data_IF_509133498937
#
_entry.id   IF_509133498937
#
_cell.length_a   1.000
_cell.length_b   1.000
_cell.length_c   1.000
_cell.angle_alpha   90.00
_cell.angle_beta   90.00
_cell.angle_gamma   90.00
#
_symmetry.space_group_name_H-M   'P 1'
#
loop_
_entity.id
_entity.type
_entity.pdbx_description
1 polymer ?
#
# COMPACT_ATOMS: atom_id res chain seq x y z
N UNK A 1 -4.54 -13.43 -1.23
CA UNK A 1 -4.65 -12.48 -0.47
C UNK A 1 -4.34 -11.11 -0.66
N UNK A 2 -4.97 -10.61 -0.25
CA UNK A 2 -5.01 -9.09 -0.67
C UNK A 2 -3.60 -8.37 -0.95
N UNK A 3 -4.14 -8.31 -2.44
CA UNK A 3 -2.82 -7.52 -3.11
C UNK A 3 -2.60 -6.07 -2.67
N UNK A 4 -3.45 -5.41 -3.07
CA UNK A 4 -3.65 -3.66 -2.75
C UNK A 4 -4.62 -3.38 -2.34
N UNK A 5 -5.00 -2.05 -1.82
CA UNK A 5 -6.21 -1.41 -0.73
C UNK A 5 -6.32 -0.16 -0.93
N UNK A 6 -7.38 0.37 -1.18
CA UNK A 6 -7.16 1.66 -1.54
C UNK A 6 -7.76 1.98 0.00
N UNK A 7 -7.35 3.27 1.29
CA UNK A 7 -7.02 3.08 2.29
C UNK A 7 -7.41 4.80 2.96
N UNK A 8 -7.56 4.83 3.88
CA UNK A 8 -7.81 6.54 4.09
C UNK A 8 -6.15 6.83 4.72
N UNK A 9 -5.87 7.81 3.73
CA UNK A 9 -4.69 8.28 3.77
C UNK A 9 -4.17 9.54 4.46
N UNK A 10 -5.67 10.26 4.24
CA UNK A 10 -5.40 11.55 5.16
C UNK A 10 -5.36 11.29 6.79
N UNK A 11 -4.40 11.72 7.52
CA UNK A 11 -3.74 11.53 8.95
C UNK A 11 -4.85 12.03 9.82
N UNK A 12 -5.64 13.25 9.22
CA UNK A 12 -6.45 13.86 10.00
C UNK A 12 -7.38 13.61 10.01
N UNK A 13 -8.51 12.45 9.28
CA UNK A 13 -9.34 11.52 9.38
C UNK A 13 -8.71 10.66 10.69
N UNK A 14 -8.19 10.35 11.23
CA UNK A 14 -7.54 9.52 12.14
C UNK A 14 -7.79 10.47 13.74
N UNK A 15 -7.40 11.04 13.40
CA UNK A 15 -7.63 12.18 14.76
C UNK A 15 -8.99 13.08 14.89
N UNK A 16 -9.49 13.26 13.90
CA UNK A 16 -11.04 13.57 14.18
C UNK A 16 -11.68 12.36 14.40
N UNK A 17 -12.06 10.86 14.10
CA UNK A 17 -12.17 9.76 14.37
C UNK A 17 -12.05 9.17 15.69
N UNK A 18 -10.88 9.32 15.70
CA UNK A 18 -10.30 8.33 16.90
C UNK A 18 -9.57 9.04 18.03
N UNK A 19 -9.63 10.43 18.23
CA UNK A 19 -8.93 11.39 18.91
C UNK A 19 -7.33 10.92 19.16
N UNK A 20 -6.87 10.30 17.71
CA UNK A 20 -5.65 9.99 17.91
C UNK A 20 -4.52 10.86 17.37
N UNK A 21 -3.51 11.02 17.59
CA UNK A 21 -2.20 12.03 18.09
C UNK A 21 -1.33 11.53 16.52
N UNK A 22 -0.88 12.41 15.80
CA UNK A 22 -0.14 11.90 14.64
C UNK A 22 1.54 11.83 15.43
N UNK A 23 2.03 11.16 15.21
CA UNK A 23 3.31 10.85 15.18
C UNK A 23 4.60 11.48 13.83
N UNK A 24 4.51 13.32 14.09
CA UNK A 24 5.25 14.39 13.27
C UNK A 24 6.53 13.98 13.22
N UNK A 25 7.49 13.48 14.05
CA UNK A 25 8.44 12.82 13.78
C UNK A 25 8.70 12.11 12.87
N UNK A 26 8.20 10.70 13.19
CA UNK A 26 8.37 9.75 12.21
C UNK A 26 8.13 10.08 10.56
N UNK A 27 6.52 11.29 10.58
CA UNK A 27 6.62 11.32 9.37
C UNK A 27 7.56 12.45 8.71
N UNK A 28 8.08 13.46 9.47
CA UNK A 28 9.34 13.98 8.49
C UNK A 28 10.35 13.51 8.51
N UNK A 29 10.28 12.29 8.95
CA UNK A 29 11.70 11.64 8.77
C UNK A 29 11.22 10.91 7.81
N UNK A 30 10.39 10.23 7.57
CA UNK A 30 10.13 9.36 6.32
C UNK A 30 10.60 10.62 5.03
N UNK A 31 9.55 11.65 5.20
CA UNK A 31 9.76 12.49 3.81
C UNK A 31 11.00 13.20 3.67
N UNK A 32 11.86 13.50 4.99
CA UNK A 32 13.39 13.50 4.69
C UNK A 32 13.73 12.42 3.64
N UNK A 33 13.96 11.36 4.39
CA UNK A 33 14.82 10.23 4.09
C UNK A 33 14.67 9.87 2.67
N UNK A 34 13.12 10.51 2.06
CA UNK A 34 12.70 9.90 0.62
C UNK A 34 13.65 11.59 -0.28
N UNK A 35 13.40 12.61 0.68
CA UNK A 35 13.93 13.55 -0.41
C UNK A 35 15.72 13.47 -0.07
N UNK A 36 16.10 13.09 0.28
CA UNK A 36 17.39 12.98 0.60
C UNK A 36 17.73 12.17 0.01
N UNK A 37 17.14 11.33 -0.91
CA UNK A 37 17.37 10.00 -1.52
C UNK A 37 18.04 9.04 -0.73
N UNK A 38 17.92 8.86 0.72
CA UNK A 38 18.62 7.34 1.29
C UNK A 38 17.84 6.72 1.53
N UNK A 39 15.93 6.91 1.27
CA UNK A 39 14.85 5.79 1.15
C UNK A 39 14.07 5.79 0.10
N UNK A 40 14.12 4.82 -0.94
CA UNK A 40 13.60 4.36 -2.06
C UNK A 40 11.62 4.73 -1.84
N UNK A 41 11.34 5.21 -0.68
CA UNK A 41 9.77 5.52 0.08
C UNK A 41 8.77 5.52 -0.80
N UNK A 42 7.57 4.57 -0.95
CA UNK A 42 6.27 4.59 -2.03
C UNK A 42 5.62 5.34 -1.50
N UNK A 43 5.42 6.39 -1.27
CA UNK A 43 4.19 7.14 -0.53
C UNK A 43 3.04 7.54 -0.91
N UNK A 44 1.46 7.19 -0.90
CA UNK A 44 0.56 7.40 -2.13
C UNK A 44 0.44 8.97 -1.98
N UNK A 45 -0.13 9.39 -2.74
CA UNK A 45 -0.33 11.12 -3.35
C UNK A 45 -1.42 11.50 -2.16
N UNK A 46 -2.21 10.47 -1.88
CA UNK A 46 -3.40 11.25 -0.95
C UNK A 46 -2.33 11.27 0.15
N UNK A 47 -1.45 10.92 0.84
CA UNK A 47 -0.53 10.79 1.69
C UNK A 47 -0.21 12.34 1.90
N UNK A 48 0.30 12.40 0.96
CA UNK A 48 1.19 13.43 1.15
C UNK A 48 0.04 14.75 1.16
N UNK A 49 -0.70 14.77 0.39
CA UNK A 49 -2.14 15.90 0.04
C UNK A 49 -2.76 16.31 1.70
N UNK A 50 -1.77 15.51 2.41
CA UNK A 50 -2.77 15.71 3.93
C UNK A 50 -1.90 17.01 4.58
N UNK A 51 -0.54 17.21 4.06
CA UNK A 51 0.35 18.28 4.46
C UNK A 51 0.55 19.05 2.82
N UNK A 52 -0.62 19.32 2.31
CA UNK A 52 -0.79 20.54 1.29
C UNK A 52 -1.41 21.93 1.99
N UNK A 53 -2.18 21.71 2.85
CA UNK A 53 -2.25 23.03 3.70
C UNK A 53 -1.67 22.87 5.42
N UNK A 54 -0.34 23.08 5.26
CA UNK A 54 0.37 22.79 6.61
C UNK A 54 -0.35 23.89 7.65
N UNK A 55 -0.26 23.30 8.69
CA UNK A 55 -1.09 23.74 9.57
C UNK A 55 -0.10 24.31 11.13
N UNK A 56 1.43 23.96 11.16
CA UNK A 56 2.03 24.44 11.92
C UNK A 56 3.64 23.94 11.01
N UNK A 57 4.80 24.61 11.95
CA UNK A 57 6.08 24.33 11.08
C UNK A 57 6.66 23.66 11.05
N UNK A 58 6.42 22.19 12.12
CA UNK A 58 6.61 20.92 11.28
C UNK A 58 6.15 20.56 10.19
N UNK A 59 4.63 20.47 9.94
CA UNK A 59 3.96 20.23 8.55
C UNK A 59 4.75 21.10 7.71
N UNK A 60 5.09 22.69 8.01
CA UNK A 60 5.86 23.32 6.77
C UNK A 60 7.25 22.90 6.40
N UNK A 61 7.58 22.31 7.24
CA UNK A 61 8.94 21.31 7.20
C UNK A 61 8.64 20.19 6.01
N UNK A 62 7.54 19.60 6.30
CA UNK A 62 7.04 18.58 5.50
C UNK A 62 6.64 18.66 4.55
N UNK A 63 6.14 19.79 4.29
CA UNK A 63 5.23 20.33 3.05
C UNK A 63 6.50 20.49 2.04
N UNK A 64 7.13 21.60 2.53
CA UNK A 64 8.94 22.00 1.42
C UNK A 64 9.46 20.53 1.18
N UNK A 65 9.70 19.39 2.06
CA UNK A 65 10.40 18.12 1.46
C UNK A 65 9.52 17.55 0.48
N UNK A 66 8.06 17.58 0.84
CA UNK A 66 7.19 16.84 -0.76
C UNK A 66 7.38 17.58 -1.56
N UNK A 67 7.86 19.32 -1.78
CA UNK A 67 7.61 19.84 -2.45
C UNK A 67 9.17 19.61 -3.34
N UNK A 68 10.31 19.94 -2.36
CA UNK A 68 11.48 19.29 -3.14
C UNK A 68 11.47 18.10 -3.95
N UNK A 69 11.09 16.86 -3.09
CA UNK A 69 10.91 15.60 -3.86
C UNK A 69 10.24 15.32 -5.25
N UNK A 70 8.95 16.16 -5.43
CA UNK A 70 8.12 16.29 -6.52
C UNK A 70 9.06 17.42 -7.46
N UNK A 71 10.01 18.34 -7.11
CA UNK A 71 10.51 18.85 -7.99
C UNK A 71 11.85 18.80 -8.71
N UNK A 72 12.03 17.87 -7.89
CA UNK A 72 13.55 16.91 -8.78
C UNK A 72 12.65 15.67 -9.75
N UNK A 73 11.35 14.88 -9.06
CA UNK A 73 11.53 14.06 -9.64
C UNK A 73 10.46 14.55 -11.12
N UNK A 74 9.67 15.90 -11.29
CA UNK A 74 9.46 16.56 -12.37
C UNK A 74 10.69 16.90 -13.03
N UNK A 75 11.43 16.97 -12.92
CA UNK A 75 12.78 17.51 -13.67
C UNK A 75 13.51 15.92 -13.96
N UNK A 76 14.13 15.21 -13.38
CA UNK A 76 13.95 13.86 -14.11
C UNK A 76 12.88 13.07 -15.15
N UNK A 77 11.54 13.59 -15.19
CA UNK A 77 10.59 13.08 -15.72
C UNK A 77 10.91 13.61 -17.48
N UNK A 78 10.87 14.72 -16.91
CA UNK A 78 10.89 16.43 -18.45
C UNK A 78 12.92 15.35 -19.07
N UNK A 79 13.96 15.45 -18.77
CA UNK A 79 14.88 14.89 -18.74
C UNK A 79 14.51 13.54 -19.63
N UNK A 80 14.00 12.75 -19.01
CA UNK A 80 13.74 11.86 -19.98
C UNK A 80 12.58 11.11 -21.08
N UNK A 81 11.80 12.68 -20.47
CA UNK A 81 10.78 12.63 -22.27
C UNK A 81 11.49 13.48 -23.04
N UNK A 82 12.36 14.29 -22.70
CA UNK A 82 12.83 14.51 -24.28
C UNK A 82 14.42 13.30 -24.47
N UNK A 83 14.69 12.83 -24.01
CA UNK A 83 15.62 11.31 -24.45
C UNK A 83 14.56 9.99 -25.14
N UNK A 84 13.20 10.09 -24.81
CA UNK A 84 12.38 9.68 -25.67
C UNK A 84 12.34 9.90 -26.72
N UNK A 85 11.45 11.32 -26.64
CA UNK A 85 11.45 12.25 -28.43
C UNK A 85 12.58 11.90 -29.12
N UNK A 86 13.45 12.16 -28.66
CA UNK A 86 14.84 11.48 -29.53
C UNK A 86 14.96 10.52 -29.72
N UNK A 87 15.07 9.38 -29.30
CA UNK A 87 14.63 8.17 -29.53
C UNK A 87 13.97 7.84 -30.27
N UNK A 88 12.13 8.87 -30.86
CA UNK A 88 11.41 8.19 -31.32
C UNK A 88 11.55 8.94 -32.73
N UNK A 89 12.18 10.35 -32.98
CA UNK A 89 12.75 10.59 -34.12
C UNK A 89 13.86 10.05 -34.56
N UNK A 90 14.69 9.38 -34.30
CA UNK A 90 15.86 8.37 -34.52
C UNK A 90 15.64 7.01 -35.35
N UNK A 91 14.31 6.91 -34.60
CA UNK A 91 13.64 5.47 -34.98
C UNK A 91 12.96 5.63 -36.18
N UNK A 92 12.26 6.94 -36.26
CA UNK A 92 11.46 7.17 -37.68
C UNK A 92 11.96 7.81 -38.64
N UNK A 93 13.04 8.04 -38.67
CA UNK A 93 13.99 8.86 -39.69
C UNK A 93 14.60 7.90 -40.41
N UNK A 94 15.08 6.78 -39.35
CA UNK A 94 15.70 5.28 -39.69
C UNK A 94 14.30 4.27 -40.52
N UNK A 95 13.28 4.24 -40.49
CA UNK A 95 12.10 3.39 -40.58
C UNK A 95 12.09 4.34 -42.08
N UNK A 96 12.12 5.94 -42.64
CA UNK A 96 11.66 5.88 -43.79
C UNK A 96 13.10 5.89 -44.60
N UNK A 97 14.52 5.68 -43.80
CA UNK A 97 15.52 5.15 -45.08
C UNK A 97 15.26 3.19 -45.75
N UNK A 98 14.88 2.98 -44.18
CA UNK A 98 14.79 1.33 -44.51
C UNK A 98 13.85 0.83 -43.15
N UNK A 99 13.06 -0.15 -43.26
CA UNK A 99 12.27 -0.80 -42.36
C UNK A 99 13.31 -1.85 -41.11
N UNK A 100 13.33 -2.06 -40.53
CA UNK A 100 14.26 -2.48 -39.55
C UNK A 100 13.43 -3.02 -38.47
N UNK A 101 13.86 -4.30 -38.05
CA UNK A 101 13.03 -4.59 -36.74
C UNK A 101 13.34 -4.00 -35.48
N UNK A 102 14.76 -3.64 -35.37
CA UNK A 102 15.12 -2.75 -34.48
C UNK A 102 14.80 -1.38 -34.28
N UNK A 103 14.78 -0.80 -35.34
CA UNK A 103 13.80 0.72 -35.48
C UNK A 103 12.22 0.70 -35.09
N UNK A 104 11.78 -0.55 -35.48
CA UNK A 104 10.32 -0.54 -35.26
C UNK A 104 10.04 -0.80 -33.83
N UNK A 105 10.95 -1.52 -33.12
CA UNK A 105 11.00 -1.65 -31.33
C UNK A 105 11.30 -0.95 -30.82
N UNK A 106 12.13 0.31 -31.34
CA UNK A 106 12.65 1.50 -30.98
C UNK A 106 11.61 2.66 -30.78
N UNK A 107 10.73 3.15 -32.06
CA UNK A 107 9.60 3.53 -32.11
C UNK A 107 8.61 2.94 -30.90
N UNK A 108 8.33 1.83 -30.60
CA UNK A 108 7.28 1.19 -30.15
C UNK A 108 7.57 1.82 -28.82
N UNK A 109 8.62 1.08 -28.12
CA UNK A 109 9.09 1.42 -27.13
C UNK A 109 9.23 3.34 -26.25
N UNK A 110 9.91 3.75 -27.28
CA UNK A 110 9.51 5.38 -27.38
C UNK A 110 8.16 6.02 -27.13
N UNK A 111 7.50 5.61 -28.16
CA UNK A 111 5.79 5.83 -27.77
C UNK A 111 5.28 5.88 -26.61
N UNK A 112 5.53 4.29 -25.78
CA UNK A 112 5.21 3.37 -25.14
C UNK A 112 5.43 4.69 -23.31
N UNK A 113 6.97 4.68 -23.60
CA UNK A 113 7.38 5.70 -22.47
C UNK A 113 7.08 7.27 -22.51
N UNK A 114 6.98 7.49 -23.44
CA UNK A 114 6.05 9.11 -23.88
C UNK A 114 4.82 9.46 -23.00
N UNK A 115 4.05 8.30 -23.36
CA UNK A 115 2.67 8.11 -23.03
C UNK A 115 2.72 7.93 -21.52
N UNK A 116 3.43 7.24 -20.93
CA UNK A 116 4.05 6.84 -19.60
C UNK A 116 4.42 8.23 -18.93
N UNK A 117 5.79 8.88 -19.65
CA UNK A 117 6.72 9.78 -18.51
C UNK A 117 5.33 11.35 -18.67
N UNK A 118 4.48 11.73 -19.86
CA UNK A 118 3.31 12.26 -19.87
C UNK A 118 2.38 12.57 -18.48
N UNK A 119 2.06 10.97 -18.34
CA UNK A 119 0.82 10.70 -17.52
C UNK A 119 1.44 10.67 -16.25
N UNK A 120 2.52 10.57 -15.53
CA UNK A 120 3.57 10.66 -14.34
C UNK A 120 3.67 12.68 -14.22
N UNK A 121 3.44 12.72 -15.19
CA UNK A 121 4.28 14.63 -15.00
C UNK A 121 2.63 15.21 -14.97
N UNK A 122 1.91 14.54 -15.50
CA UNK A 122 0.41 14.97 -14.90
C UNK A 122 0.36 14.72 -13.59
N UNK A 123 0.61 13.33 -12.95
CA UNK A 123 0.09 13.11 -12.05
C UNK A 123 0.77 13.94 -10.63
N UNK A 124 1.83 14.04 -11.27
CA UNK A 124 2.85 15.43 -10.36
C UNK A 124 1.98 16.75 -9.91
N UNK A 125 1.64 17.28 -11.21
CA UNK A 125 1.25 18.62 -11.29
C UNK A 125 -0.55 19.11 -10.72
N UNK A 126 -1.20 17.67 -10.86
CA UNK A 126 -2.75 17.56 -10.49
C UNK A 126 -2.85 17.94 -9.23
N UNK A 127 -3.93 18.47 -8.70
CA UNK A 127 -4.10 19.15 -7.41
C UNK A 127 -5.64 18.12 -6.72
N UNK A 128 -6.54 17.72 -7.74
CA UNK A 128 -7.19 16.84 -7.32
C UNK A 128 -7.22 15.63 -6.89
N UNK A 129 -7.36 14.85 -5.93
CA UNK A 129 -6.56 13.46 -5.66
C UNK A 129 -7.85 12.53 -6.18
N UNK A 130 -7.82 11.36 -6.65
CA UNK A 130 -8.15 10.49 -7.39
C UNK A 130 -8.08 8.87 -6.29
N UNK A 131 -8.95 8.09 -7.02
CA UNK A 131 -8.93 7.03 -6.05
C UNK A 131 -7.49 5.61 -5.70
N UNK A 132 -7.20 5.75 -6.87
CA UNK A 132 -5.90 5.64 -7.27
C UNK A 132 -4.82 6.26 -6.41
N UNK A 133 -4.66 7.20 -5.67
CA UNK A 133 -4.16 7.74 -4.97
C UNK A 133 -4.12 7.17 -3.54
N UNK A 134 -4.85 6.85 -3.06
CA UNK A 134 -5.41 5.98 -2.24
C UNK A 134 -4.59 3.94 -2.08
N UNK A 135 -4.75 4.18 -2.98
CA UNK A 135 -4.42 2.75 -2.76
C UNK A 135 -2.55 2.50 -2.98
N UNK A 136 -2.46 1.25 -1.96
CA UNK A 136 -1.37 1.06 -1.34
C UNK A 136 -1.15 -0.15 -2.15
N UNK A 137 0.38 -1.08 -2.17
CA UNK A 137 0.76 -2.08 -2.65
C UNK A 137 1.83 -2.14 -2.04
N UNK A 138 2.27 -3.87 -1.47
CA UNK A 138 3.63 -4.09 -0.57
C UNK A 138 4.68 -3.28 -1.06
N UNK A 139 5.42 -2.59 0.28
CA UNK A 139 5.96 -1.52 0.13
C UNK A 139 6.25 -0.25 -0.22
N UNK A 140 4.86 -0.07 -0.13
CA UNK A 140 4.42 1.19 -0.24
C UNK A 140 4.22 1.52 1.74
N UNK A 141 3.89 3.04 2.31
CA UNK A 141 4.10 3.37 3.40
C UNK A 141 2.37 3.91 3.24
N UNK A 142 1.97 3.77 4.43
CA UNK A 142 0.25 4.42 5.35
C UNK A 142 0.25 4.79 6.40
N UNK A 143 -0.64 5.41 6.51
CA UNK A 143 -1.26 6.05 8.11
C UNK A 143 -1.79 4.59 8.84
N UNK A 144 -0.74 4.25 9.74
CA UNK A 144 -1.34 2.76 10.79
C UNK A 144 -1.35 3.68 12.09
N UNK A 145 -3.09 2.82 12.38
CA UNK A 145 -3.06 3.25 14.26
C UNK A 145 -2.61 2.17 14.85
N UNK A 146 -1.67 2.99 16.20
CA UNK A 146 -1.10 1.78 16.78
C UNK A 146 -1.46 2.60 18.40
N UNK A 147 -1.86 1.97 19.83
CA UNK A 147 -1.15 1.59 20.87
C UNK A 147 0.31 2.69 21.16
N UNK A 148 0.37 3.79 22.10
CA UNK A 148 1.66 3.93 22.48
C UNK A 148 1.33 4.93 23.55
N UNK A 149 2.23 4.39 24.97
CA UNK A 149 1.83 4.87 25.92
C UNK A 149 0.51 5.10 26.32
N UNK A 150 -0.85 4.34 26.26
CA UNK A 150 -2.25 5.02 26.41
C UNK A 150 -2.80 5.45 25.59
N UNK A 151 -2.06 5.97 24.19
CA UNK A 151 -2.51 7.07 23.33
C UNK A 151 -2.46 5.86 22.40
N UNK A 152 -3.77 6.87 21.25
CA UNK A 152 -3.75 6.40 20.00
C UNK A 152 -2.56 7.02 19.22
N UNK A 153 -1.99 6.43 18.44
CA UNK A 153 -0.94 7.18 17.72
C UNK A 153 -0.92 6.81 16.12
N UNK A 154 -1.17 7.67 15.27
CA UNK A 154 -0.45 7.10 13.90
C UNK A 154 0.67 7.31 13.74
N UNK A 155 0.88 6.69 12.83
CA UNK A 155 2.44 6.30 12.22
C UNK A 155 2.38 5.93 11.08
N UNK A 156 3.35 6.67 10.23
CA UNK A 156 3.56 5.95 8.67
C UNK A 156 4.76 4.72 8.77
N UNK A 157 3.87 3.78 8.09
CA UNK A 157 4.41 2.53 7.93
C UNK A 157 4.38 2.13 6.76
N UNK A 158 5.51 1.00 6.59
CA UNK A 158 5.43 0.13 4.86
C UNK A 158 4.64 -0.96 4.95
N UNK A 159 3.52 -1.29 4.41
CA UNK A 159 2.78 -2.40 4.03
C UNK A 159 3.92 -3.19 3.73
N UNK A 160 4.16 -4.40 4.15
CA UNK A 160 5.05 -5.32 3.85
C UNK A 160 5.98 -5.96 5.09
N UNK A 161 5.95 -5.94 6.63
CA UNK A 161 6.27 -5.84 7.74
C UNK A 161 7.87 -6.71 7.77
N UNK A 162 8.84 -6.27 8.25
CA UNK A 162 10.25 -6.88 8.02
C UNK A 162 10.36 -6.90 10.28
N UNK A 163 9.91 -8.05 10.06
CA UNK A 163 9.89 -8.33 11.86
C UNK A 163 11.12 -7.72 12.28
N UNK A 164 11.24 -7.51 13.69
CA UNK A 164 12.09 -7.30 14.50
C UNK A 164 13.27 -8.83 14.82
N UNK A 165 14.18 -8.58 14.20
CA UNK A 165 15.57 -9.49 14.39
C UNK A 165 15.95 -10.64 13.31
N UNK A 166 14.62 -10.28 12.12
CA UNK A 166 14.71 -10.92 10.92
C UNK A 166 15.74 -9.82 10.04
N UNK A 167 16.90 -10.58 9.08
CA UNK A 167 17.74 -9.97 8.02
C UNK A 167 17.18 -9.04 7.15
N UNK A 168 18.16 -8.01 7.34
CA UNK A 168 17.71 -6.62 6.33
C UNK A 168 17.04 -6.86 4.88
N UNK A 169 17.44 -8.88 4.52
CA UNK A 169 17.15 -8.82 3.05
C UNK A 169 15.77 -9.94 2.92
N UNK A 170 14.78 -10.21 4.41
CA UNK A 170 13.96 -11.32 4.54
C UNK A 170 12.65 -10.64 3.79
N UNK A 171 12.33 -9.60 3.81
CA UNK A 171 11.19 -9.16 3.23
C UNK A 171 11.15 -8.96 1.64
N UNK A 172 12.58 -8.77 1.17
CA UNK A 172 12.64 -9.28 -0.40
C UNK A 172 12.71 -10.10 -0.90
N UNK A 173 13.55 -11.50 0.21
CA UNK A 173 13.44 -12.88 -0.71
C UNK A 173 12.17 -13.54 -0.19
N UNK A 174 11.49 -12.79 0.64
CA UNK A 174 9.94 -13.54 1.20
C UNK A 174 8.92 -12.17 1.24
N UNK A 175 8.31 -12.15 -0.13
CA UNK A 175 7.80 -10.41 -0.62
C UNK A 175 5.71 -10.88 0.04
N UNK A 176 5.73 -12.04 0.59
CA UNK A 176 4.39 -12.33 1.30
C UNK A 176 4.27 -11.94 2.13
N UNK A 177 5.15 -10.85 3.15
CA UNK A 177 5.12 -10.47 4.49
C UNK A 177 4.49 -9.56 4.70
N UNK A 178 3.46 -8.76 3.73
CA UNK A 178 2.65 -7.97 4.24
C UNK A 178 1.06 -8.27 4.15
N UNK A 179 0.81 -10.24 4.35
CA UNK A 179 -0.20 -11.11 5.26
C UNK A 179 0.06 -11.75 6.25
N UNK A 180 -0.47 -11.31 7.45
CA UNK A 180 0.18 -12.16 8.35
C UNK A 180 -1.22 -13.19 8.59
N UNK A 181 -0.50 -14.35 8.04
CA UNK A 181 -2.33 -15.41 8.02
C UNK A 181 -2.21 -16.00 9.41
N UNK A 182 -3.57 -15.78 9.42
CA UNK A 182 -4.06 -16.27 11.22
C UNK A 182 -3.53 -17.68 11.39
N UNK A 183 -3.40 -19.28 10.94
CA UNK A 183 -3.02 -19.60 10.78
C UNK A 183 -1.43 -19.44 11.16
N UNK A 184 -1.16 -18.70 11.28
CA UNK A 184 0.35 -18.18 11.47
C UNK A 184 1.30 -17.55 12.25
N UNK A 185 -0.07 -17.12 12.97
CA UNK A 185 -0.38 -16.15 14.44
C UNK A 185 0.79 -16.11 15.36
N UNK A 186 0.67 -17.78 15.72
CA UNK A 186 1.34 -17.89 16.90
C UNK A 186 2.84 -18.63 16.63
N UNK A 187 2.89 -18.77 15.28
CA UNK A 187 4.16 -19.76 14.08
C UNK A 187 5.11 -17.99 13.84
N UNK A 188 5.22 -18.06 13.01
CA UNK A 188 5.99 -17.00 11.93
C UNK A 188 5.71 -15.39 12.81
N UNK A 189 4.46 -14.98 13.25
CA UNK A 189 3.93 -13.37 13.67
C UNK A 189 4.25 -13.71 14.83
N UNK A 190 4.62 -14.97 15.73
CA UNK A 190 4.71 -15.03 17.60
C UNK A 190 5.40 -13.18 18.42
N UNK A 191 6.67 -13.19 17.24
CA UNK A 191 7.30 -11.98 17.58
C UNK A 191 6.28 -10.57 17.96
N UNK A 192 5.36 -10.58 17.19
CA UNK A 192 4.09 -9.08 16.53
C UNK A 192 3.02 -10.07 17.56
N UNK A 193 2.33 -10.59 17.59
CA UNK A 193 1.16 -11.12 17.56
C UNK A 193 0.82 -11.25 19.50
N UNK A 194 -0.19 -10.60 20.15
CA UNK A 194 -0.36 -10.55 21.55
C UNK A 194 0.55 -9.14 21.88
N UNK A 195 1.81 -8.42 20.94
CA UNK A 195 2.68 -7.64 21.66
C UNK A 195 2.62 -6.06 20.62
N UNK A 196 2.23 -6.06 19.55
CA UNK A 196 2.43 -4.84 18.81
C UNK A 196 1.53 -5.16 17.42
N UNK A 197 0.29 -4.61 17.57
CA UNK A 197 -1.01 -4.87 17.14
C UNK A 197 -1.24 -2.97 16.52
N UNK A 198 -1.90 -3.25 15.66
CA UNK A 198 -2.25 -1.98 14.68
C UNK A 198 -3.39 -2.06 13.95
N UNK A 199 -4.18 -0.80 13.36
CA UNK A 199 -4.97 -0.64 12.78
C UNK A 199 -5.20 0.15 11.19
N UNK A 200 -5.41 -0.55 10.35
CA UNK A 200 -5.67 0.14 9.22
C UNK A 200 -6.77 0.17 8.74
N UNK A 201 -6.98 1.57 8.26
CA UNK A 201 -8.23 1.77 7.54
C UNK A 201 -8.43 1.86 6.36
N UNK A 202 -9.83 0.92 6.28
CA UNK A 202 -10.12 0.27 4.15
C UNK A 202 -11.01 0.77 4.07
N UNK A 203 -10.79 1.18 2.65
CA UNK A 203 -12.29 1.54 1.77
C UNK A 203 -12.75 0.38 0.83
N UNK A 204 -11.98 -0.02 0.55
CA UNK A 204 -11.78 -1.47 -0.83
C UNK A 204 -10.60 -1.65 -0.67
N UNK A 205 -10.25 -2.73 -0.58
CA UNK A 205 -9.18 -4.01 -1.04
C UNK A 205 -9.35 -4.91 -2.49
N UNK A 206 -8.46 -4.70 -3.05
CA UNK A 206 -8.32 -5.57 -4.37
C UNK A 206 -7.64 -6.75 -4.64
N UNK A 207 -8.18 -8.17 -5.53
CA UNK A 207 -7.06 -9.62 -5.53
C UNK A 207 -6.98 -9.55 -7.03
N UNK A 208 -5.95 -9.73 -7.27
CA UNK A 208 -5.99 -11.21 -8.57
C UNK A 208 -6.43 -12.21 -8.24
N UNK A 209 -7.25 -12.40 -9.30
CA UNK A 209 -8.39 -13.79 -9.65
C UNK A 209 -7.75 -14.14 -11.07
N UNK A 210 -7.35 -15.69 -11.06
CA UNK A 210 -7.93 -16.31 -12.55
C UNK A 210 -8.92 -16.03 -12.85
N UNK A 211 -8.58 -15.58 -14.36
CA UNK A 211 -9.71 -15.30 -15.14
C UNK A 211 -10.56 -16.38 -15.73
N UNK A 212 -10.08 -17.73 -15.97
CA UNK A 212 -10.70 -18.27 -15.57
C UNK A 212 -12.08 -18.99 -15.07
N UNK A 213 -11.46 -18.55 -13.33
CA UNK A 213 -12.36 -18.67 -12.14
C UNK A 213 -13.30 -17.33 -12.50
N UNK A 214 -12.92 -16.56 -12.85
CA UNK A 214 -13.59 -15.29 -12.50
C UNK A 214 -14.77 -15.51 -13.67
N UNK A 215 -14.73 -15.99 -14.58
CA UNK A 215 -15.33 -16.65 -16.22
C UNK A 215 -16.53 -17.67 -15.87
N UNK A 216 -16.24 -18.77 -14.67
CA UNK A 216 -16.52 -19.64 -14.54
C UNK A 216 -15.98 -21.47 -15.53
N UNK A 217 -14.72 -20.83 -16.47
CA UNK A 217 -14.85 -21.74 -17.12
C UNK A 217 -13.30 -22.60 -17.01
N UNK A 218 -12.80 -23.72 -17.28
CA UNK A 218 -11.64 -24.38 -17.77
C UNK A 218 -10.57 -23.79 -17.55
N UNK A 219 -9.58 -23.72 -16.89
CA UNK A 219 -8.34 -22.79 -17.01
C UNK A 219 -7.57 -23.20 -18.36
N UNK A 220 -7.84 -24.78 -18.90
CA UNK A 220 -7.77 -25.20 -20.34
C UNK A 220 -8.44 -24.67 -21.33
N UNK A 221 -9.34 -23.89 -21.16
CA UNK A 221 -9.57 -23.25 -22.10
C UNK A 221 -9.66 -22.11 -22.87
N UNK A 222 -7.96 -21.53 -21.74
CA UNK A 222 -7.39 -20.06 -21.90
C UNK A 222 -6.67 -20.50 -22.92
N UNK A 223 -5.85 -19.69 -23.48
CA UNK A 223 -4.66 -19.96 -24.34
C UNK A 223 -3.64 -19.80 -23.34
N UNK A 224 -3.80 -18.81 -22.01
CA UNK A 224 -2.73 -18.79 -21.01
C UNK A 224 -3.30 -18.64 -19.84
N UNK A 225 -2.52 -18.92 -18.70
CA UNK A 225 -3.12 -18.43 -17.20
C UNK A 225 -3.39 -17.01 -17.25
N UNK A 226 -4.29 -16.52 -17.14
CA UNK A 226 -4.33 -14.81 -17.11
C UNK A 226 -4.91 -14.56 -15.70
N UNK A 227 -4.63 -13.84 -15.10
CA UNK A 227 -5.31 -12.56 -13.68
C UNK A 227 -5.93 -11.81 -14.30
N UNK A 228 -7.15 -11.28 -13.78
CA UNK A 228 -7.79 -10.28 -13.34
C UNK A 228 -7.78 -9.53 -12.04
N UNK A 229 -7.96 -8.38 -12.25
CA UNK A 229 -8.00 -7.74 -10.70
C UNK A 229 -9.48 -7.45 -10.25
N UNK A 230 -10.10 -7.52 -9.27
CA UNK A 230 -10.80 -7.25 -9.06
C UNK A 230 -11.33 -6.43 -7.72
N UNK A 231 -11.94 -5.37 -7.28
CA UNK A 231 -12.04 -4.60 -6.57
C UNK A 231 -13.64 -5.21 -5.50
N UNK A 232 -13.45 -4.88 -4.51
CA UNK A 232 -13.97 -5.63 -3.32
C UNK A 232 -14.70 -4.40 -2.45
N UNK A 233 -15.65 -4.22 -2.37
CA UNK A 233 -15.86 -2.73 -1.55
C UNK A 233 -17.59 -3.68 -0.49
N UNK A 234 -17.06 -3.11 0.42
CA UNK A 234 -18.61 -3.34 1.33
C UNK A 234 -19.53 -2.69 0.93
N UNK A 235 -20.57 -3.63 0.69
CA UNK A 235 -22.01 -3.17 0.24
C UNK A 235 -22.64 -1.56 1.15
N UNK A 236 -22.24 -1.32 2.41
CA UNK A 236 -22.90 -0.44 3.18
C UNK A 236 -21.76 0.73 3.16
N UNK A 237 -20.82 0.65 2.12
CA UNK A 237 -19.82 1.64 1.77
C UNK A 237 -18.82 2.14 3.48
N UNK A 238 -18.98 1.26 4.34
CA UNK A 238 -18.65 1.51 5.10
C UNK A 238 -17.09 1.26 5.59
N UNK A 239 -16.43 2.12 6.56
CA UNK A 239 -14.84 2.02 6.25
C UNK A 239 -14.77 0.53 7.42
N UNK A 240 -13.75 0.26 6.70
CA UNK A 240 -12.73 -1.01 7.56
C UNK A 240 -12.03 -0.46 8.27
N UNK A 241 -12.34 -1.51 9.70
CA UNK A 241 -11.01 -1.12 10.53
C UNK A 241 -10.34 -2.30 10.61
N UNK A 242 -9.48 -2.61 9.50
CA UNK A 242 -8.24 -3.69 9.57
C UNK A 242 -7.27 -4.03 10.08
N UNK A 243 -7.66 -5.11 11.24
CA UNK A 243 -6.54 -5.74 12.19
C UNK A 243 -5.32 -5.93 11.36
N UNK A 244 -3.94 -5.50 11.82
CA UNK A 244 -2.83 -5.69 11.55
C UNK A 244 -1.64 -5.81 12.45
N UNK A 245 -0.67 -6.45 12.67
CA UNK A 245 0.55 -6.68 13.06
C UNK A 245 1.74 -5.92 12.43
N UNK A 246 2.66 -4.81 13.41
CA UNK A 246 3.71 -3.90 13.33
C UNK A 246 4.76 -4.16 13.88
N UNK A 247 5.89 -3.97 13.43
CA UNK A 247 7.14 -4.25 13.40
C UNK A 247 7.91 -2.74 13.48
N UNK A 248 8.61 -2.43 14.68
CA UNK A 248 9.87 -1.66 14.20
C UNK A 248 11.04 -2.73 14.10
N UNK A 249 12.19 -2.26 12.83
CA UNK A 249 13.08 -3.19 12.61
C UNK A 249 14.32 -2.40 12.83
N UNK A 250 15.45 -2.65 13.39
CA UNK A 250 16.92 -1.54 13.02
C UNK A 250 17.57 -2.77 13.31
N UNK A 251 19.13 -1.97 12.43
CA UNK A 251 20.26 -2.98 12.43
C UNK A 251 21.25 -2.12 12.38
N UNK A 252 22.80 -2.72 13.23
CA UNK A 252 23.70 -1.60 13.07
C UNK A 252 23.64 -1.26 11.52
N UNK A 253 24.20 -0.13 11.49
CA UNK A 253 24.17 0.70 9.74
C UNK A 253 23.21 0.73 8.88
N UNK A 254 21.87 0.56 9.10
CA UNK A 254 20.39 0.26 8.71
C UNK A 254 19.69 1.45 9.02
N UNK A 255 19.09 1.97 8.45
CA UNK A 255 18.24 2.71 8.92
C UNK A 255 16.83 2.02 9.65
N UNK A 256 16.23 2.64 10.47
CA UNK A 256 15.14 2.11 11.21
C UNK A 256 13.84 1.74 10.41
N UNK A 257 13.05 0.36 10.56
CA UNK A 257 11.94 0.75 9.66
C UNK A 257 10.50 0.13 10.62
N UNK A 258 9.88 1.02 10.64
CA UNK A 258 8.08 1.24 10.69
C UNK A 258 7.87 0.10 9.23
N UNK A 259 7.08 -1.07 10.07
CA UNK A 259 6.38 -1.96 8.63
C UNK A 259 5.25 -2.76 9.13
N UNK A 260 4.56 -3.06 8.65
CA UNK A 260 2.83 -4.04 9.40
C UNK A 260 2.58 -5.01 8.14
N UNK A 261 1.90 -5.45 8.85
CA UNK A 261 1.14 -6.80 7.82
C UNK A 261 0.02 -6.67 8.26
N UNK A 262 -1.81 -6.81 7.53
CA UNK A 262 -2.39 -6.94 7.51
C UNK A 262 -3.27 -8.44 7.50
N UNK A 263 -4.19 -8.62 9.16
CA UNK A 263 -4.36 -10.10 9.41
C UNK A 263 -5.43 -10.73 8.27
N UNK A 264 -4.97 -11.74 7.78
CA UNK A 264 -5.86 -12.28 6.87
C UNK A 264 -6.24 -13.83 7.18
N UNK A 265 -7.64 -14.29 7.13
CA UNK A 265 -7.91 -15.24 7.03
C UNK A 265 -8.78 -16.25 5.84
N UNK A 266 -9.56 -16.90 6.05
CA UNK A 266 -10.54 -17.93 5.56
C UNK A 266 -11.89 -16.47 4.90
N UNK A 267 -11.88 -16.56 3.21
CA UNK A 267 -12.85 -15.21 2.84
C UNK A 267 -14.43 -15.88 3.37
N UNK A 268 -14.99 -14.97 3.28
CA UNK A 268 -16.47 -14.68 3.06
C UNK A 268 -16.97 -15.22 1.86
N UNK A 269 -17.97 -15.88 1.91
CA UNK A 269 -18.52 -17.12 0.42
C UNK A 269 -18.52 -16.12 -0.61
N UNK A 270 -18.62 -15.13 -0.77
CA UNK A 270 -18.83 -14.21 -2.12
C UNK A 270 -17.57 -14.00 -2.45
N UNK A 271 -16.71 -13.65 -1.62
CA UNK A 271 -15.16 -13.20 -1.95
C UNK A 271 -14.54 -14.77 -2.46
N UNK A 272 -14.58 -15.83 -1.78
CA UNK A 272 -14.68 -17.24 -1.95
C UNK A 272 -14.81 -17.68 -3.17
N UNK A 273 -16.40 -17.23 -3.66
CA UNK A 273 -17.17 -17.23 -5.02
C UNK A 273 -16.69 -16.78 -6.38
N UNK A 274 -15.87 -15.53 -5.73
CA UNK A 274 -15.08 -14.49 -6.74
C UNK A 274 -13.72 -15.26 -7.40
N UNK A 275 -13.85 -16.47 -6.82
CA UNK A 275 -12.29 -17.35 -6.95
C UNK A 275 -10.86 -17.05 -6.24
N UNK A 276 -10.97 -16.33 -5.39
CA UNK A 276 -10.17 -16.33 -4.13
C UNK A 276 -10.28 -16.65 -2.81
N UNK A 277 -9.12 -17.14 -2.27
CA UNK A 277 -8.73 -18.03 -1.10
C UNK A 277 -8.35 -17.23 0.24
N UNK A 278 -8.70 -15.68 0.44
CA UNK A 278 -7.88 -15.46 1.69
C UNK A 278 -8.79 -13.79 1.69
N UNK A 279 -9.31 -13.29 2.80
CA UNK A 279 -9.64 -11.89 3.15
C UNK A 279 -9.24 -11.36 4.68
N UNK A 280 -8.92 -10.01 4.19
CA UNK A 280 -8.25 -9.30 5.72
C UNK A 280 -9.49 -9.29 6.44
N UNK A 281 -8.98 -8.97 8.55
CA UNK A 281 -10.13 -9.25 8.71
C UNK A 281 -9.93 -7.85 8.94
N UNK A 282 -11.61 -7.00 9.25
CA UNK A 282 -12.17 -6.11 9.84
C UNK A 282 -12.50 -6.29 10.92
N UNK A 283 -12.22 -5.48 12.13
CA UNK A 283 -12.53 -5.57 13.50
C UNK A 283 -13.59 -4.57 13.52
N UNK A 284 -14.36 -4.96 14.65
CA UNK A 284 -15.62 -3.77 15.04
C UNK A 284 -15.01 -3.00 15.54
N UNK A 285 -15.70 -1.56 15.37
CA UNK A 285 -15.02 -0.23 16.23
C UNK A 285 -15.04 -0.13 17.22
N UNK A 286 -16.01 -0.99 18.31
CA UNK A 286 -15.83 -1.11 19.57
C UNK A 286 -14.78 -2.05 20.30
N UNK A 287 -13.88 -3.00 19.11
CA UNK A 287 -13.40 -3.52 19.85
C UNK A 287 -11.40 -3.13 19.15
N UNK A 288 -11.57 -1.66 18.47
CA UNK A 288 -10.08 -1.22 18.57
C UNK A 288 -8.90 -1.17 19.44
N UNK A 289 -9.75 -0.82 20.40
CA UNK A 289 -9.20 -0.74 21.94
C UNK A 289 -8.39 -1.76 23.08
N UNK A 290 -9.36 -2.38 22.76
CA UNK A 290 -9.31 -3.88 23.19
C UNK A 290 -7.69 -4.68 22.16
N UNK A 291 -7.96 -4.39 20.95
CA UNK A 291 -7.29 -4.75 20.17
C UNK A 291 -5.43 -4.49 19.98
N UNK A 292 -6.30 -3.14 19.73
CA UNK A 292 -4.66 -1.75 20.02
C UNK A 292 -3.73 -2.25 21.68
N UNK A 293 -4.33 -2.63 22.42
CA UNK A 293 -3.79 -2.77 23.78
C UNK A 293 -3.50 -4.79 24.22
N UNK A 294 -3.09 -5.63 23.46
CA UNK A 294 -2.71 -6.45 23.67
C UNK A 294 -1.88 -7.11 24.56
N UNK A 295 -2.42 -8.07 24.98
CA UNK A 295 -1.86 -8.62 26.42
C UNK A 295 -0.92 -9.97 25.82
N UNK A 296 0.46 -10.46 26.12
CA UNK A 296 0.79 -11.58 25.49
C UNK A 296 0.50 -12.77 26.06
N UNK A 297 -0.18 -12.40 27.37
CA UNK A 297 -0.63 -13.75 28.18
C UNK A 297 -2.11 -14.10 27.91
N UNK A 298 -2.73 -13.58 27.28
CA UNK A 298 -3.90 -13.80 26.74
C UNK A 298 -4.30 -13.38 25.34
N UNK A 299 -3.66 -14.21 24.14
CA UNK A 299 -4.07 -14.61 23.12
C UNK A 299 -5.69 -14.99 22.85
N UNK A 300 -6.11 -15.81 23.34
CA UNK A 300 -7.28 -16.14 23.56
C UNK A 300 -8.76 -15.29 23.09
N UNK A 301 -8.33 -13.47 24.27
CA UNK A 301 -8.86 -12.76 24.10
C UNK A 301 -8.98 -11.67 22.93
N UNK A 302 -7.38 -12.22 22.17
CA UNK A 302 -6.81 -11.29 20.47
C UNK A 302 -7.74 -12.24 20.02
N UNK A 303 -7.85 -13.35 20.09
CA UNK A 303 -8.72 -14.15 19.16
C UNK A 303 -9.79 -14.23 19.14
N UNK A 304 -10.60 -14.02 19.71
CA UNK A 304 -12.21 -13.25 20.34
C UNK A 304 -12.70 -12.09 19.25
N UNK A 305 -11.46 -11.10 19.16
CA UNK A 305 -11.48 -10.00 18.85
C UNK A 305 -11.44 -10.38 17.34
N UNK A 306 -10.71 -11.31 16.98
CA UNK A 306 -11.21 -11.65 15.29
C UNK A 306 -11.94 -12.53 14.63
N UNK A 307 -12.15 -13.12 15.85
CA UNK A 307 -13.36 -13.85 15.65
C UNK A 307 -15.16 -13.18 15.61
N UNK A 308 -15.18 -12.35 16.27
CA UNK A 308 -15.96 -11.15 16.52
C UNK A 308 -15.68 -9.74 15.39
N UNK A 309 -15.34 -10.55 13.95
CA UNK A 309 -15.27 -9.25 12.90
C UNK A 309 -16.12 -9.11 12.42
N UNK A 310 -16.03 -7.75 12.05
CA UNK A 310 -17.26 -7.13 10.98
C UNK A 310 -17.22 -7.82 10.00
N UNK A 311 -18.35 -8.13 9.43
CA UNK A 311 -18.89 -9.24 8.19
C UNK A 311 -20.05 -8.35 6.98
N UNK A 312 -19.46 -7.69 6.83
CA UNK A 312 -20.11 -6.65 5.25
C UNK A 312 -20.16 -7.88 4.30
N UNK A 313 -21.31 -7.94 3.56
CA UNK A 313 -21.22 -8.37 2.33
C UNK A 313 -20.27 -7.37 1.43
N UNK A 314 -19.65 -8.07 0.92
CA UNK A 314 -18.78 -7.54 -0.48
C UNK A 314 -19.09 -7.82 -1.95
N UNK A 315 -19.50 -6.82 -2.48
CA UNK A 315 -19.83 -6.43 -4.12
C UNK A 315 -18.37 -6.27 -4.67
N UNK A 316 -18.51 -7.40 -5.62
CA UNK A 316 -17.36 -7.36 -6.15
C UNK A 316 -17.44 -6.45 -8.39
N UNK A 317 -16.24 -5.93 -8.78
CA UNK A 317 -16.31 -5.30 -10.15
C UNK A 317 -14.97 -6.41 -10.09
N UNK A 318 -14.71 -5.81 -12.10
CA UNK A 318 -13.65 -5.42 -12.48
C UNK A 318 -12.67 -4.25 -12.16
N UNK A 319 -11.58 -4.34 -11.56
CA UNK A 319 -11.09 -3.31 -11.48
C UNK A 319 -10.57 -2.36 -12.57
N UNK A 320 -10.82 -0.98 -12.73
CA UNK A 320 -10.54 -0.23 -13.66
C UNK A 320 -8.77 -0.08 -13.69
#
# INVERSE_FOLDING_TARGET
>A
MCYSAQILADYRKFVRMFGALMDIREFARLFFERAEGISKAKIPKAMEDAFAEPQDEAEREINALIARFTSAQATKLEQDLFKQRKRLADAERTLQTKITKAATESQRIATDKIAWTKGKLEDLQRTELQPRDSRIFPGNYAPVMIMENGRRVVKPMRYQCRIAGKPASYDTKYPGTYNARRDSLEGFWAPCFGRTHAVLLVEVFYENVSKAKFEGTLLETHERDENVVLEFRPSTGELMHVACLWSRWSAPGQPDLLSFAAITDEPPPEVAAAGHDRCIIPIKPENIDAWLNPDPKNLDAMYAILDDRDRPYYEHRLAA
#
